data_IF_727645847445
#
_entry.id   IF_727645847445
#
_cell.length_a   1.000
_cell.length_b   1.000
_cell.length_c   1.000
_cell.angle_alpha   90.00
_cell.angle_beta   90.00
_cell.angle_gamma   90.00
#
_symmetry.space_group_name_H-M   'P 1'
#
loop_
_entity.id
_entity.type
_entity.pdbx_description
1 polymer ?
#
# COMPACT_ATOMS: atom_id res chain seq x y z
N UNK A 1 -3.03 -21.96 -7.81
CA UNK A 1 -2.13 -20.78 -8.32
C UNK A 1 -1.36 -20.14 -6.88
N UNK A 2 -0.07 -19.66 -7.53
CA UNK A 2 0.75 -18.41 -6.38
C UNK A 2 0.23 -17.20 -7.15
N UNK A 3 -1.01 -16.42 -6.63
CA UNK A 3 -0.94 -15.01 -6.78
C UNK A 3 0.37 -14.16 -7.16
N UNK A 4 0.45 -13.97 -8.17
CA UNK A 4 1.55 -12.99 -8.48
C UNK A 4 1.20 -11.35 -8.84
N UNK A 5 1.34 -11.07 -6.93
CA UNK A 5 1.87 -10.10 -6.30
C UNK A 5 2.27 -9.08 -7.22
N UNK A 6 1.43 -7.81 -8.31
CA UNK A 6 2.26 -6.73 -9.21
C UNK A 6 2.93 -5.73 -8.13
N UNK A 7 2.79 -5.02 -6.83
CA UNK A 7 3.14 -4.21 -6.00
C UNK A 7 2.62 -4.50 -4.57
N UNK A 8 3.40 -3.80 -3.44
CA UNK A 8 3.41 -3.99 -2.02
C UNK A 8 2.74 -2.54 -2.20
N UNK A 9 1.41 -2.32 -1.80
CA UNK A 9 0.70 -1.35 -0.74
C UNK A 9 1.74 -1.22 0.79
N UNK A 10 2.30 0.53 0.90
CA UNK A 10 2.75 0.22 2.54
C UNK A 10 2.16 1.24 2.66
N UNK A 11 1.65 1.49 4.13
CA UNK A 11 1.29 2.59 5.12
C UNK A 11 1.37 2.30 6.00
N UNK A 12 1.49 3.02 7.51
CA UNK A 12 1.70 3.14 8.67
C UNK A 12 0.95 4.10 9.12
N UNK A 13 -0.01 4.05 10.12
CA UNK A 13 -1.04 4.60 11.18
C UNK A 13 -0.89 4.44 12.33
N UNK A 14 -1.42 5.67 12.63
CA UNK A 14 -1.24 6.34 14.83
C UNK A 14 -2.07 5.42 15.15
N UNK A 15 -2.42 4.56 15.82
CA UNK A 15 -3.16 4.42 16.89
C UNK A 15 -3.36 5.17 18.07
N UNK A 16 -4.44 5.39 18.96
CA UNK A 16 -4.56 5.44 20.49
C UNK A 16 -5.03 4.33 21.28
N UNK A 17 -4.59 3.79 22.09
CA UNK A 17 -4.80 2.90 22.70
C UNK A 17 -4.78 3.06 24.12
N UNK A 18 -6.26 3.76 24.68
CA UNK A 18 -6.06 4.34 26.22
C UNK A 18 -5.70 5.53 26.05
N UNK A 19 -3.80 5.91 27.06
CA UNK A 19 -3.33 6.83 27.20
C UNK A 19 -2.02 6.53 26.14
N UNK A 20 -2.13 5.77 25.48
CA UNK A 20 -0.10 5.14 24.17
C UNK A 20 -1.29 5.35 22.96
N UNK A 21 0.18 6.08 22.34
CA UNK A 21 0.15 5.51 20.86
C UNK A 21 1.08 4.93 20.44
N UNK A 22 0.64 4.18 19.44
CA UNK A 22 1.50 3.31 18.89
C UNK A 22 1.38 3.58 17.37
N UNK A 23 2.05 2.28 16.62
CA UNK A 23 2.31 2.05 15.25
C UNK A 23 1.90 1.03 14.90
N UNK A 24 0.74 1.37 13.27
CA UNK A 24 0.30 0.16 12.67
C UNK A 24 0.77 -0.06 11.35
N UNK A 25 1.94 -0.86 11.25
CA UNK A 25 2.22 -1.16 10.32
C UNK A 25 1.51 -1.85 9.28
N UNK A 26 1.08 -1.70 7.90
CA UNK A 26 0.34 -2.34 7.49
C UNK A 26 0.75 -2.61 5.96
N UNK A 27 0.41 -3.67 5.09
CA UNK A 27 1.10 -3.97 3.94
C UNK A 27 -0.21 -4.93 3.13
N UNK A 28 -0.16 -4.28 1.86
CA UNK A 28 -2.08 -4.89 1.05
C UNK A 28 -1.22 -5.61 -0.46
N UNK A 29 -1.60 -6.25 -0.89
CA UNK A 29 -2.03 -6.81 -2.33
C UNK A 29 -3.12 -5.73 -3.16
N UNK A 30 -2.76 -5.00 -3.53
CA UNK A 30 -3.92 -3.52 -4.12
C UNK A 30 -5.44 -4.55 -5.59
N UNK A 31 -4.75 -5.84 -5.75
CA UNK A 31 -5.09 -6.46 -6.97
C UNK A 31 -6.08 -7.73 -5.99
N UNK A 32 -5.83 -8.46 -4.97
CA UNK A 32 -6.79 -9.37 -4.17
C UNK A 32 -6.89 -8.10 -2.45
N UNK A 33 -7.00 -7.01 -2.37
CA UNK A 33 -7.39 -6.43 -1.14
C UNK A 33 -6.80 -7.04 0.14
N UNK A 34 -5.82 -8.45 -0.59
CA UNK A 34 -5.32 -8.88 1.32
C UNK A 34 -4.34 -8.75 1.75
N UNK A 35 -4.18 -8.79 3.01
CA UNK A 35 -3.71 -7.96 4.03
C UNK A 35 -2.10 -9.27 3.92
N UNK A 36 -1.30 -8.62 3.30
CA UNK A 36 0.33 -9.51 3.26
C UNK A 36 0.72 -9.45 4.77
N UNK A 37 0.94 -8.25 5.26
CA UNK A 37 1.88 -8.22 6.82
C UNK A 37 1.27 -7.00 7.46
N UNK A 38 1.29 -7.23 8.95
CA UNK A 38 0.91 -6.30 9.74
C UNK A 38 1.81 -6.10 10.76
N UNK A 39 2.35 -5.10 11.16
CA UNK A 39 3.58 -5.05 12.86
C UNK A 39 2.50 -4.10 13.62
N UNK A 40 3.18 -4.25 14.60
CA UNK A 40 2.99 -3.20 15.90
C UNK A 40 3.99 -2.41 16.41
N UNK A 41 4.27 -1.19 16.56
CA UNK A 41 5.78 -0.64 17.31
C UNK A 41 5.04 0.42 17.49
N UNK A 42 6.01 0.87 18.86
CA UNK A 42 6.07 1.85 20.15
C UNK A 42 6.46 3.06 19.12
N UNK A 43 7.30 2.70 18.20
CA UNK A 43 8.10 4.35 17.97
C UNK A 43 7.92 4.02 16.14
N UNK A 44 7.95 5.02 15.50
CA UNK A 44 7.84 5.38 13.98
C UNK A 44 9.01 5.70 13.75
N UNK A 45 10.31 4.25 13.08
CA UNK A 45 11.56 4.76 12.78
C UNK A 45 11.69 4.14 11.35
N UNK A 46 13.28 4.48 10.79
CA UNK A 46 13.82 3.83 9.25
C UNK A 46 13.95 2.04 9.94
N UNK A 47 14.43 1.95 11.11
CA UNK A 47 14.73 0.54 11.46
C UNK A 47 13.76 -0.01 11.41
N UNK A 48 12.55 0.10 11.77
CA UNK A 48 11.30 -0.65 11.69
C UNK A 48 10.79 -0.65 10.10
N UNK A 49 10.44 0.79 9.80
CA UNK A 49 10.58 0.71 7.84
C UNK A 49 11.21 -0.87 7.12
N UNK A 50 12.73 -0.63 7.82
CA UNK A 50 13.31 -1.48 6.68
C UNK A 50 13.35 -2.77 6.83
N UNK A 51 12.81 -3.22 9.04
CA UNK A 51 12.65 -4.90 9.01
C UNK A 51 10.98 -4.86 8.52
N UNK A 52 10.33 -4.37 8.30
CA UNK A 52 8.76 -4.54 7.96
C UNK A 52 9.06 -5.02 6.80
N UNK A 53 9.36 -3.92 5.84
CA UNK A 53 9.69 -4.66 4.36
C UNK A 53 11.06 -6.23 4.72
N UNK A 54 11.54 -6.16 5.27
CA UNK A 54 12.70 -7.16 4.67
C UNK A 54 11.32 -8.30 5.05
N UNK A 55 10.53 -8.58 6.26
CA UNK A 55 9.54 -9.77 6.29
C UNK A 55 8.51 -9.90 5.29
N UNK A 56 8.43 -8.91 4.68
CA UNK A 56 6.99 -9.13 3.41
C UNK A 56 8.31 -9.35 2.28
N UNK A 57 9.47 -9.17 1.67
CA UNK A 57 10.24 -9.55 1.01
C UNK A 57 10.97 -10.89 0.68
N UNK A 58 10.88 -11.30 2.49
CA UNK A 58 11.53 -13.16 2.65
C UNK A 58 9.91 -14.08 2.41
N UNK A 59 8.95 -12.93 3.02
CA UNK A 59 7.62 -14.15 2.45
C UNK A 59 7.17 -14.06 1.49
N UNK A 60 7.31 -13.24 0.36
CA UNK A 60 6.91 -13.01 -0.72
C UNK A 60 7.52 -12.21 -1.85
N UNK A 61 8.24 -12.15 -1.71
CA UNK A 61 9.62 -11.68 -2.57
C UNK A 61 9.94 -10.41 -2.72
N UNK A 62 10.68 -9.85 -4.03
CA UNK A 62 11.03 -8.85 -3.65
C UNK A 62 10.17 -8.36 -5.39
N UNK A 63 8.98 -7.10 -4.71
CA UNK A 63 8.40 -6.35 -5.69
C UNK A 63 8.56 -4.96 -5.54
N UNK A 64 7.40 -3.88 -6.49
CA UNK A 64 7.94 -2.80 -6.88
C UNK A 64 6.75 -2.17 -5.05
N UNK A 65 7.46 -1.23 -4.30
CA UNK A 65 6.80 -1.04 -2.97
C UNK A 65 6.14 0.41 -3.57
N UNK A 66 4.91 1.44 -2.64
CA UNK A 66 3.64 2.07 -3.17
C UNK A 66 3.73 2.54 -2.05
N UNK A 67 4.40 3.81 -1.58
CA UNK A 67 4.19 4.18 0.05
C UNK A 67 4.12 6.08 -0.65
N UNK A 68 3.28 6.54 0.78
CA UNK A 68 2.84 7.43 0.79
C UNK A 68 4.55 8.43 0.91
N UNK A 69 4.78 10.12 0.90
CA UNK A 69 6.01 10.52 0.72
C UNK A 69 6.80 10.77 2.22
N UNK A 70 7.07 9.72 3.08
CA UNK A 70 7.57 9.88 4.16
C UNK A 70 9.22 9.47 3.43
N UNK A 71 10.15 10.14 4.38
CA UNK A 71 11.66 10.11 4.53
C UNK A 71 12.17 8.69 4.40
N UNK A 72 11.54 7.53 5.23
CA UNK A 72 11.92 6.22 5.88
C UNK A 72 11.90 5.51 4.43
N UNK A 73 11.03 5.32 3.52
CA UNK A 73 10.80 4.50 2.91
C UNK A 73 12.08 4.36 1.75
N UNK A 74 12.42 5.56 1.00
CA UNK A 74 13.34 5.68 -0.06
C UNK A 74 14.30 4.97 0.43
N UNK A 75 15.16 5.27 1.72
CA UNK A 75 16.62 4.94 2.44
C UNK A 75 15.77 3.41 2.39
N UNK A 76 14.75 2.91 3.10
CA UNK A 76 14.70 1.09 3.51
C UNK A 76 14.72 0.91 2.24
N UNK A 77 13.91 1.27 0.94
CA UNK A 77 14.42 0.47 0.01
C UNK A 77 15.20 0.25 -1.04
N UNK A 78 16.45 1.40 -0.76
CA UNK A 78 17.25 1.35 -1.34
C UNK A 78 18.01 0.09 -0.85
N UNK A 79 18.19 -0.08 1.07
CA UNK A 79 18.94 -0.95 1.29
C UNK A 79 18.59 -2.09 0.99
N UNK A 80 17.26 -2.86 0.83
CA UNK A 80 17.17 -3.86 0.16
C UNK A 80 16.45 -3.67 -1.64
N UNK A 81 17.05 -3.11 -2.11
CA UNK A 81 17.01 -2.89 -3.06
C UNK A 81 15.86 -3.65 -3.94
N UNK A 82 15.03 -2.51 -3.27
CA UNK A 82 13.82 -2.71 -4.35
C UNK A 82 12.87 -1.38 -4.94
N UNK A 83 12.78 -1.59 -5.98
CA UNK A 83 11.63 -0.53 -6.68
C UNK A 83 10.88 0.38 -6.00
N UNK A 84 10.92 1.61 -5.80
CA UNK A 84 10.12 2.47 -4.52
C UNK A 84 9.44 3.66 -5.31
N UNK A 85 8.13 3.48 -5.43
CA UNK A 85 6.80 4.53 -6.29
C UNK A 85 6.26 5.39 -5.14
N UNK A 86 6.63 6.40 -5.22
CA UNK A 86 5.88 7.41 -3.81
C UNK A 86 4.75 7.71 -4.73
N UNK A 87 3.48 7.09 -3.94
CA UNK A 87 2.02 7.73 -4.47
C UNK A 87 1.79 9.08 -3.49
N UNK A 88 2.22 10.01 -4.19
CA UNK A 88 1.26 11.38 -3.67
C UNK A 88 -0.30 11.12 -4.05
N UNK A 89 -0.95 10.67 -2.46
CA UNK A 89 -2.61 10.68 -2.78
C UNK A 89 -2.43 8.86 -3.13
N UNK A 90 -3.34 8.27 -1.46
CA UNK A 90 -3.75 7.38 -1.43
C UNK A 90 -5.20 6.84 -2.09
N UNK A 91 -5.08 7.79 -3.54
CA UNK A 91 -6.32 7.49 -3.86
C UNK A 91 -6.56 7.65 -5.40
N UNK A 92 -5.42 7.45 -6.30
CA UNK A 92 -5.48 7.79 -7.54
C UNK A 92 -5.83 6.57 -8.44
N UNK A 93 -5.96 5.33 -8.11
CA UNK A 93 -5.88 4.46 -9.09
C UNK A 93 -7.72 3.96 -8.44
N UNK A 94 -8.60 3.72 -7.53
CA UNK A 94 -9.79 3.25 -7.36
C UNK A 94 -10.25 4.30 -8.49
N UNK A 95 -10.48 5.49 -8.51
CA UNK A 95 -10.87 6.60 -9.33
C UNK A 95 -11.47 6.72 -10.39
N UNK A 96 -10.49 6.04 -11.06
CA UNK A 96 -10.43 6.74 -12.87
C UNK A 96 -11.42 5.54 -13.55
N UNK A 97 -11.07 3.87 -12.95
CA UNK A 97 -11.70 2.80 -13.64
C UNK A 97 -13.87 3.09 -13.15
N UNK A 98 -14.04 3.20 -11.98
CA UNK A 98 -15.48 3.34 -11.39
C UNK A 98 -15.95 4.79 -11.59
N UNK A 99 -15.56 5.79 -12.60
CA UNK A 99 -15.70 6.89 -13.01
C UNK A 99 -16.05 6.46 -14.53
N UNK A 100 -15.31 5.95 -15.67
CA UNK A 100 -15.50 5.43 -17.20
C UNK A 100 -16.60 4.34 -17.07
N UNK A 101 -16.71 3.27 -15.93
CA UNK A 101 -17.35 2.32 -16.85
C UNK A 101 -19.14 2.24 -16.08
N UNK A 102 -19.84 3.81 -15.66
CA UNK A 102 -20.87 4.40 -14.82
C UNK A 102 -21.19 5.58 -16.21
N UNK A 103 -20.61 5.93 -17.51
CA UNK A 103 -21.35 6.43 -18.38
C UNK A 103 -21.86 5.98 -19.72
N UNK A 104 -21.55 4.64 -19.66
CA UNK A 104 -21.92 3.75 -21.12
C UNK A 104 -22.89 3.11 -20.70
N UNK A 105 -23.64 3.38 -19.97
CA UNK A 105 -25.37 2.71 -19.38
C UNK A 105 -26.29 3.74 -18.91
N UNK A 106 -26.30 5.49 -19.53
CA UNK A 106 -26.93 6.08 -19.54
C UNK A 106 -27.41 6.88 -20.66
N UNK A 107 -28.02 6.06 -22.06
CA UNK A 107 -27.92 6.56 -23.41
C UNK A 107 -28.47 5.84 -24.10
N UNK A 108 -29.36 4.63 -24.39
CA UNK A 108 -30.41 4.00 -24.95
C UNK A 108 -31.78 4.14 -24.52
N UNK A 109 -32.13 5.06 -24.46
CA UNK A 109 -33.58 4.93 -24.72
C UNK A 109 -34.58 6.67 -25.57
N UNK A 110 -35.21 6.40 -25.78
CA UNK A 110 -36.36 7.57 -26.20
C UNK A 110 -35.76 8.20 -27.60
N UNK A 111 -36.21 7.14 -28.76
CA UNK A 111 -37.58 8.01 -29.69
C UNK A 111 -37.73 9.05 -29.49
N UNK A 112 -37.88 9.78 -30.68
CA UNK A 112 -38.84 10.21 -31.79
C UNK A 112 -37.88 10.93 -33.04
#
# INVERSE_FOLDING_TARGET
MRNKISEYIVDETILQVGSQFIWLWGAIDPETDQILTQDITKERNMLFAERFLSCIVRDYGKHLVSTDDDTLYPQACEFLKMDHHIIFLFLAKKRKDDCEGNALHKGQNSIL
#
